data_IF_853424889254
#
_entry.id   IF_853424889254
#
_cell.length_a   1.000
_cell.length_b   1.000
_cell.length_c   1.000
_cell.angle_alpha   90.00
_cell.angle_beta   90.00
_cell.angle_gamma   90.00
#
_symmetry.space_group_name_H-M   'P 1'
#
loop_
_entity.id
_entity.type
_entity.pdbx_description
1 polymer ?
#
# COMPACT_ATOMS: atom_id res chain seq x y z
N UNK A 1 -0.92 16.09 7.48
CA UNK A 1 0.39 16.16 6.47
C UNK A 1 -0.02 17.02 5.69
N UNK A 2 0.43 18.27 5.47
CA UNK A 2 -0.01 19.69 4.94
C UNK A 2 0.72 20.41 3.88
N UNK A 3 1.83 19.60 3.85
CA UNK A 3 2.70 19.98 2.64
C UNK A 3 3.50 18.74 1.83
N UNK A 4 4.00 19.23 0.78
CA UNK A 4 4.91 18.35 -0.23
C UNK A 4 6.13 17.82 0.81
N UNK A 5 6.93 18.83 1.25
CA UNK A 5 7.74 18.02 2.04
C UNK A 5 8.25 17.37 3.55
N UNK A 6 6.72 17.26 3.80
CA UNK A 6 6.01 16.39 4.96
C UNK A 6 6.05 14.92 4.21
N UNK A 7 5.36 15.60 3.29
CA UNK A 7 5.32 13.52 2.46
C UNK A 7 6.39 13.41 1.89
N UNK A 8 7.51 13.90 1.11
CA UNK A 8 8.58 13.62 1.68
C UNK A 8 9.31 12.79 2.32
N UNK A 9 9.87 13.54 3.74
CA UNK A 9 10.16 13.11 4.79
C UNK A 9 9.21 11.92 4.76
N UNK A 10 8.07 11.50 5.04
CA UNK A 10 7.17 10.34 5.35
C UNK A 10 7.56 9.35 3.93
N UNK A 11 7.77 9.54 3.30
CA UNK A 11 8.33 8.68 2.03
C UNK A 11 9.61 8.03 2.41
N UNK A 12 10.16 8.99 2.18
CA UNK A 12 11.47 8.40 2.61
C UNK A 12 12.34 7.46 3.59
N UNK A 13 11.45 8.01 4.77
CA UNK A 13 10.92 7.38 6.30
C UNK A 13 10.72 5.81 6.03
N UNK A 14 9.59 5.90 5.11
CA UNK A 14 8.81 4.30 5.22
C UNK A 14 8.48 3.81 3.74
N UNK A 15 9.26 4.44 2.54
CA UNK A 15 9.09 3.76 1.01
C UNK A 15 9.94 2.15 1.34
N UNK A 16 10.74 1.75 2.16
CA UNK A 16 11.58 0.60 1.95
C UNK A 16 11.13 -0.63 2.82
N UNK A 17 10.58 0.08 3.58
CA UNK A 17 9.31 -0.94 4.56
C UNK A 17 7.79 -1.62 3.73
N UNK A 18 8.09 -0.42 3.45
CA UNK A 18 6.33 -0.82 2.65
C UNK A 18 6.53 -1.34 1.52
N UNK A 19 7.83 -1.25 1.26
CA UNK A 19 8.10 -2.43 -0.36
C UNK A 19 8.38 -3.57 -0.03
N UNK A 20 9.17 -3.57 0.88
CA UNK A 20 9.44 -5.19 1.86
C UNK A 20 8.04 -5.72 1.91
N UNK A 21 6.76 -5.14 2.58
CA UNK A 21 5.56 -5.96 2.69
C UNK A 21 4.74 -5.94 1.49
N UNK A 22 5.05 -5.09 0.87
CA UNK A 22 4.23 -5.49 -0.55
C UNK A 22 4.70 -6.45 -1.22
N UNK A 23 6.02 -7.14 -1.14
CA UNK A 23 6.86 -7.98 -1.65
C UNK A 23 6.62 -9.76 -1.13
N UNK A 24 6.02 -9.29 -0.01
CA UNK A 24 5.83 -9.74 1.00
C UNK A 24 4.28 -10.63 0.61
N UNK A 25 3.62 -9.88 0.57
CA UNK A 25 2.44 -10.73 -0.14
C UNK A 25 2.48 -10.97 -1.51
N UNK A 26 3.41 -9.71 -2.21
CA UNK A 26 3.12 -10.71 -3.95
C UNK A 26 4.13 -11.87 -3.89
N UNK A 27 4.31 -12.61 -2.82
CA UNK A 27 4.97 -13.62 -2.88
C UNK A 27 6.55 -13.66 -3.94
N UNK A 28 6.92 -12.69 -3.36
CA UNK A 28 8.24 -12.33 -3.82
C UNK A 28 8.44 -12.03 -5.85
N UNK A 29 7.23 -11.84 -5.84
CA UNK A 29 7.02 -10.82 -7.37
C UNK A 29 7.42 -9.50 -7.19
N UNK A 30 8.51 -8.99 -7.87
CA UNK A 30 8.67 -7.35 -7.70
C UNK A 30 8.03 -6.80 -8.51
N UNK A 31 7.68 -6.97 -9.73
CA UNK A 31 6.71 -6.02 -10.22
C UNK A 31 5.44 -5.63 -9.43
N UNK A 32 4.77 -6.46 -9.53
CA UNK A 32 3.67 -6.55 -8.43
C UNK A 32 3.86 -5.87 -7.34
N UNK A 33 4.92 -6.00 -6.27
CA UNK A 33 5.22 -5.44 -5.34
C UNK A 33 5.65 -3.60 -5.74
N UNK A 34 5.76 -3.39 -6.91
CA UNK A 34 5.85 -2.32 -7.19
C UNK A 34 4.87 -1.25 -7.33
N UNK A 35 4.05 -2.22 -8.04
CA UNK A 35 2.77 -1.39 -8.34
C UNK A 35 1.92 -1.07 -7.24
N UNK A 36 2.11 -2.33 -6.25
CA UNK A 36 1.22 -1.76 -4.75
C UNK A 36 1.47 -0.82 -4.25
N UNK A 37 3.11 -0.41 -4.51
CA UNK A 37 4.06 0.45 -3.54
C UNK A 37 3.55 1.92 -3.87
N UNK A 38 3.63 1.71 -5.36
CA UNK A 38 3.40 2.90 -5.81
C UNK A 38 1.62 3.70 -5.48
N UNK A 39 1.09 2.58 -5.80
CA UNK A 39 -0.30 2.80 -5.47
C UNK A 39 -0.90 3.07 -3.64
N UNK A 40 -0.11 2.28 -2.71
CA UNK A 40 0.11 2.82 -1.11
C UNK A 40 0.28 4.42 -1.02
N UNK A 41 1.35 4.65 -1.99
CA UNK A 41 1.89 5.99 -1.69
C UNK A 41 1.08 7.24 -2.45
N UNK A 42 0.43 6.55 -3.65
CA UNK A 42 -0.55 7.64 -4.13
C UNK A 42 -1.46 7.68 -2.90
N UNK A 43 -2.05 6.55 -2.69
CA UNK A 43 -3.37 6.88 -1.55
C UNK A 43 -2.71 7.61 -0.63
N UNK A 44 -1.72 7.34 0.15
CA UNK A 44 -1.22 8.16 1.39
C UNK A 44 -0.94 9.86 0.83
N UNK A 45 -0.88 10.02 -0.08
CA UNK A 45 -0.71 11.34 -1.30
C UNK A 45 -2.33 12.14 -0.79
N UNK A 46 -3.31 10.99 -0.87
CA UNK A 46 -4.61 11.79 -1.31
C UNK A 46 -5.64 11.55 -0.23
N UNK A 47 -4.90 10.87 0.83
CA UNK A 47 -5.63 10.78 2.06
C UNK A 47 -4.81 11.49 3.41
N UNK A 48 -3.79 12.33 3.23
CA UNK A 48 -2.72 13.31 3.99
C UNK A 48 -3.25 13.72 4.61
N UNK A 49 -4.22 14.12 4.33
CA UNK A 49 -5.26 15.85 4.97
C UNK A 49 -6.25 15.32 6.12
N UNK A 50 -6.74 14.11 5.95
CA UNK A 50 -7.78 12.97 6.71
C UNK A 50 -7.42 12.57 7.92
N UNK A 51 -5.47 12.60 8.05
CA UNK A 51 -5.20 11.75 8.95
C UNK A 51 -5.23 12.61 10.49
N UNK A 52 -6.13 12.13 11.21
CA UNK A 52 -6.16 13.01 12.39
C UNK A 52 -5.49 12.58 13.65
N UNK A 53 -4.00 11.87 13.40
CA UNK A 53 -3.43 11.68 14.29
C UNK A 53 -3.54 10.84 15.55
N UNK A 54 -5.03 9.94 15.04
CA UNK A 54 -5.45 8.79 16.36
C UNK A 54 -4.57 8.02 16.22
N UNK A 55 -4.01 7.40 15.52
CA UNK A 55 -2.57 6.50 15.21
C UNK A 55 -1.14 6.65 15.17
N UNK A 56 -0.03 5.99 15.16
CA UNK A 56 1.25 6.30 14.53
C UNK A 56 0.98 6.65 12.99
N UNK A 57 1.76 7.30 12.32
CA UNK A 57 1.47 7.36 10.70
C UNK A 57 2.25 6.20 10.40
N UNK A 58 2.60 5.19 10.57
CA UNK A 58 3.80 4.26 10.33
C UNK A 58 2.12 3.43 10.22
N UNK A 59 1.67 3.04 11.32
CA UNK A 59 0.25 1.95 11.38
C UNK A 59 -0.52 2.13 10.18
N UNK A 60 -0.61 3.88 10.12
CA UNK A 60 -1.75 4.49 8.94
C UNK A 60 -1.24 4.09 7.27
N UNK A 61 -0.32 3.75 7.47
CA UNK A 61 0.30 3.76 6.16
C UNK A 61 0.41 2.46 5.87
N UNK A 62 0.54 1.41 6.71
CA UNK A 62 1.15 0.27 6.65
C UNK A 62 -0.68 -0.36 6.64
N UNK A 63 -1.23 -0.01 7.09
CA UNK A 63 -2.82 0.23 7.29
C UNK A 63 -3.59 0.17 5.44
N UNK A 64 -3.01 0.95 5.01
CA UNK A 64 -3.04 1.44 3.51
C UNK A 64 -2.72 0.12 2.95
N UNK A 65 -1.32 -0.12 3.07
CA UNK A 65 -0.47 -0.92 2.41
C UNK A 65 -1.18 -2.69 2.38
N UNK A 66 -1.31 -2.73 3.53
CA UNK A 66 -1.94 -4.18 3.52
C UNK A 66 -3.81 -4.29 2.70
N UNK A 67 -4.53 -2.96 3.00
CA UNK A 67 -5.70 -2.98 2.08
C UNK A 67 -4.76 -3.47 0.46
N UNK A 68 -4.50 -2.48 0.46
CA UNK A 68 -4.20 -2.69 -1.15
C UNK A 68 -3.57 -3.59 -1.41
N UNK A 69 -2.75 -4.22 -1.28
CA UNK A 69 -2.36 -5.84 -1.40
C UNK A 69 -3.56 -6.87 -1.33
N UNK A 70 -4.32 -7.07 -0.33
CA UNK A 70 -5.13 -7.82 -0.16
C UNK A 70 -6.34 -7.58 -0.70
N UNK A 71 -6.64 -6.31 -1.21
CA UNK A 71 -7.70 -5.58 -2.06
C UNK A 71 -7.40 -6.73 -3.71
N UNK A 72 -5.97 -6.24 -3.76
CA UNK A 72 -5.85 -6.70 -4.95
C UNK A 72 -6.16 -8.20 -5.10
N UNK A 73 -5.41 -8.89 -3.89
CA UNK A 73 -4.85 -10.71 -4.24
C UNK A 73 -6.48 -11.22 -4.35
N UNK A 74 -7.47 -10.16 -3.72
CA UNK A 74 -9.19 -11.17 -4.02
C UNK A 74 -9.45 -10.67 -5.21
N UNK A 75 -9.61 -9.70 -5.87
CA UNK A 75 -9.68 -9.50 -7.17
C UNK A 75 -9.15 -10.45 -8.30
N UNK A 76 -8.19 -10.75 -8.28
CA UNK A 76 -7.31 -11.88 -8.64
C UNK A 76 -7.97 -13.39 -8.75
N UNK A 77 -7.94 -13.66 -7.27
CA UNK A 77 -9.43 -14.27 -6.93
C UNK A 77 -10.92 -14.76 -7.37
N UNK A 78 -11.17 -14.03 -7.60
CA UNK A 78 -12.78 -13.63 -8.10
C UNK A 78 -12.42 -13.64 -9.58
N UNK A 79 -11.53 -13.62 -10.21
CA UNK A 79 -11.34 -13.40 -11.70
C UNK A 79 -11.29 -14.49 -12.39
N UNK A 80 -10.63 -15.86 -11.23
CA UNK A 80 -10.00 -17.19 -11.94
C UNK A 80 -11.99 -17.29 -12.18
N UNK A 81 -11.45 -18.42 -13.30
CA UNK A 81 -12.76 -19.03 -14.22
C UNK A 81 -13.15 -20.17 -12.95
N UNK A 82 -14.19 -19.80 -12.59
CA UNK A 82 -14.95 -21.58 -11.70
C UNK A 82 -14.76 -22.40 -12.54
N UNK A 83 -13.86 -23.19 -12.28
CA UNK A 83 -13.84 -24.64 -13.17
C UNK A 83 -15.30 -25.32 -12.79
N UNK A 84 -15.53 -25.73 -13.83
CA UNK A 84 -17.11 -26.41 -14.02
C UNK A 84 -16.47 -27.48 -14.26
N UNK A 85 -16.90 -28.24 -13.74
CA UNK A 85 -16.61 -30.36 -13.45
C UNK A 85 -18.03 -30.25 -14.13
#
# INVERSE_FOLDING_TARGET
MNSEEDFTKIYNAHASKVHRLCLGYASGNTELANDWHQEVFIKVWNHRKSFKGKSAIETWIYRIAVNVCLGDLRKTKKNSPINEE
#
